data_IF_647124728623
#
_entry.id   IF_647124728623
#
_cell.length_a   1.000
_cell.length_b   1.000
_cell.length_c   1.000
_cell.angle_alpha   90.00
_cell.angle_beta   90.00
_cell.angle_gamma   90.00
#
_symmetry.space_group_name_H-M   'P 1'
#
loop_
_entity.id
_entity.type
_entity.pdbx_description
1 polymer ?
#
# COMPACT_ATOMS: atom_id res chain seq x y z
N UNK A 1 10.41 -8.42 -18.90
CA UNK A 1 9.52 -9.18 -17.53
C UNK A 1 10.05 -9.33 -15.74
N UNK A 2 10.86 -10.29 -16.27
CA UNK A 2 11.84 -10.33 -15.22
C UNK A 2 12.88 -9.14 -14.45
N UNK A 3 13.02 -8.42 -15.09
CA UNK A 3 13.69 -7.01 -14.61
C UNK A 3 12.65 -6.17 -14.53
N UNK A 4 11.86 -5.97 -15.04
CA UNK A 4 10.58 -4.91 -14.54
C UNK A 4 10.26 -5.32 -13.17
N UNK A 5 9.60 -6.39 -12.71
CA UNK A 5 9.24 -7.06 -11.63
C UNK A 5 10.36 -6.69 -10.18
N UNK A 6 11.76 -7.16 -9.97
CA UNK A 6 12.32 -6.28 -9.87
C UNK A 6 12.81 -5.16 -9.41
N UNK A 7 12.68 -4.86 -10.15
CA UNK A 7 12.84 -3.03 -10.59
C UNK A 7 11.20 -2.50 -9.30
N UNK A 8 10.53 -3.01 -9.66
CA UNK A 8 9.37 -2.84 -8.81
C UNK A 8 9.29 -3.30 -7.30
N UNK A 9 9.71 -4.40 -6.83
CA UNK A 9 10.04 -4.73 -5.96
C UNK A 9 11.60 -3.83 -4.96
N UNK A 10 12.27 -3.47 -5.63
CA UNK A 10 13.31 -2.79 -5.38
C UNK A 10 13.50 -1.48 -4.63
N UNK A 11 12.56 -1.17 -5.52
CA UNK A 11 12.17 0.68 -5.50
C UNK A 11 11.71 0.91 -4.04
N UNK A 12 10.34 0.48 -4.05
CA UNK A 12 10.29 0.38 -2.73
C UNK A 12 10.69 0.01 -1.85
N UNK A 13 11.69 -0.92 -1.62
CA UNK A 13 12.62 -1.50 -0.80
C UNK A 13 13.54 -0.37 -0.45
N UNK A 14 13.62 0.01 -1.25
CA UNK A 14 15.21 1.10 -1.33
C UNK A 14 14.88 2.37 -0.64
N UNK A 15 13.61 2.38 -1.30
CA UNK A 15 12.67 3.31 -0.82
C UNK A 15 12.75 3.80 1.09
N UNK A 16 11.71 2.64 1.34
CA UNK A 16 11.54 2.10 2.52
C UNK A 16 12.94 2.06 4.00
N UNK A 17 13.89 1.68 3.19
CA UNK A 17 14.93 1.28 3.61
C UNK A 17 15.49 2.56 3.90
N UNK A 18 15.70 3.54 3.26
CA UNK A 18 16.45 4.80 3.06
C UNK A 18 15.38 5.90 3.73
N UNK A 19 14.13 5.62 3.84
CA UNK A 19 13.26 6.47 4.73
C UNK A 19 13.63 6.33 6.28
N UNK A 20 13.78 4.87 6.75
CA UNK A 20 14.37 4.24 7.74
C UNK A 20 15.41 4.56 8.35
N UNK A 21 16.38 4.91 7.82
CA UNK A 21 17.91 5.01 7.34
C UNK A 21 17.74 6.41 7.96
N UNK A 22 16.92 7.38 7.68
CA UNK A 22 16.76 8.95 8.33
C UNK A 22 16.74 8.68 9.78
N UNK A 23 16.54 8.66 10.31
CA UNK A 23 16.00 7.92 12.34
C UNK A 23 17.70 8.16 12.74
N UNK A 24 18.87 7.51 12.19
CA UNK A 24 20.23 7.47 12.49
C UNK A 24 20.62 8.64 12.50
N UNK A 25 20.15 9.80 11.37
CA UNK A 25 20.65 10.91 11.49
C UNK A 25 19.36 12.44 11.94
N UNK A 26 19.00 11.79 12.40
CA UNK A 26 17.54 12.96 13.65
C UNK A 26 18.03 12.13 14.78
N UNK A 27 18.34 13.03 15.26
CA UNK A 27 18.40 13.45 16.97
C UNK A 27 17.30 13.24 17.59
N UNK A 28 16.33 13.53 17.10
CA UNK A 28 15.10 14.09 18.02
C UNK A 28 13.80 13.43 17.18
N UNK A 29 12.78 12.73 17.20
CA UNK A 29 11.34 12.49 16.26
C UNK A 29 11.16 13.57 15.85
N UNK A 30 11.11 13.31 14.73
CA UNK A 30 10.42 14.87 14.15
C UNK A 30 8.74 15.35 15.09
N UNK A 31 8.06 16.41 15.02
CA UNK A 31 7.11 16.43 15.79
C UNK A 31 5.90 16.70 15.48
N UNK A 32 5.36 16.65 15.89
CA UNK A 32 3.43 15.51 14.95
C UNK A 32 3.19 16.79 14.55
N UNK A 33 3.45 17.61 13.69
CA UNK A 33 3.19 18.39 12.57
C UNK A 33 3.50 18.04 11.54
N UNK A 34 5.12 17.98 11.24
CA UNK A 34 5.90 16.40 10.39
C UNK A 34 5.37 15.26 10.14
N UNK A 35 5.17 14.72 11.32
CA UNK A 35 4.53 13.48 11.11
C UNK A 35 3.26 13.10 10.36
N UNK A 36 2.74 14.35 10.57
CA UNK A 36 1.32 14.38 9.89
C UNK A 36 1.45 15.06 8.40
N UNK A 37 2.16 15.48 8.39
CA UNK A 37 2.38 15.77 6.63
C UNK A 37 2.97 15.32 5.90
N UNK A 38 3.92 14.09 6.83
CA UNK A 38 4.22 13.11 6.23
C UNK A 38 3.47 11.53 5.74
N UNK A 39 2.52 11.32 6.53
CA UNK A 39 1.43 10.67 7.15
C UNK A 39 0.23 10.74 5.96
N UNK A 40 -0.01 12.03 5.39
CA UNK A 40 -1.03 12.91 5.02
C UNK A 40 -0.59 12.82 3.22
N UNK A 41 0.78 13.23 3.07
CA UNK A 41 1.29 12.89 1.83
C UNK A 41 1.25 11.31 1.28
N UNK A 42 1.89 10.72 1.83
CA UNK A 42 1.58 9.04 1.73
C UNK A 42 0.52 9.05 1.62
N UNK A 43 -0.77 8.85 2.57
CA UNK A 43 -1.62 8.42 2.42
C UNK A 43 -2.69 9.21 0.78
N UNK A 44 -2.03 10.89 0.55
CA UNK A 44 -2.53 11.18 -0.33
C UNK A 44 -2.29 10.52 -2.12
N UNK A 45 -1.10 9.85 -1.62
CA UNK A 45 -0.01 9.16 -2.79
C UNK A 45 -0.85 7.81 -3.19
N UNK A 46 -1.13 7.61 -1.82
CA UNK A 46 -1.59 6.31 -2.11
C UNK A 46 -3.24 6.01 -2.85
N UNK A 47 -4.19 6.90 -2.53
CA UNK A 47 -5.65 7.01 -2.94
C UNK A 47 -5.74 7.73 -4.02
N UNK A 48 -4.31 8.22 -4.33
CA UNK A 48 -4.44 8.77 -6.14
C UNK A 48 -4.37 7.85 -6.73
N UNK A 49 -3.00 6.86 -6.85
CA UNK A 49 -2.56 5.70 -7.51
C UNK A 49 -3.42 4.65 -7.49
N UNK A 50 -4.68 4.52 -6.28
CA UNK A 50 -5.50 3.49 -6.31
C UNK A 50 -6.70 4.13 -7.16
N UNK A 51 -7.01 4.80 -8.11
CA UNK A 51 -8.06 5.72 -8.69
C UNK A 51 -7.35 5.62 -10.14
N UNK A 52 -6.22 6.60 -10.50
CA UNK A 52 -5.38 6.57 -11.61
C UNK A 52 -4.86 5.21 -12.36
N UNK A 53 -4.23 4.56 -11.70
CA UNK A 53 -3.29 3.44 -11.85
C UNK A 53 -3.83 2.32 -12.08
N UNK A 54 -4.69 1.78 -10.80
CA UNK A 54 -5.71 1.07 -10.42
C UNK A 54 -6.96 1.06 -11.22
N UNK A 55 -7.79 1.31 -10.16
CA UNK A 55 -9.41 1.65 -10.22
C UNK A 55 -9.54 1.55 -12.02
N UNK A 56 -9.22 3.14 -12.79
CA UNK A 56 -9.82 3.02 -14.19
C UNK A 56 -9.41 2.48 -14.69
N UNK A 57 -7.62 2.37 -14.75
CA UNK A 57 -7.36 0.95 -15.75
C UNK A 57 -8.36 0.09 -15.81
N UNK A 58 -9.01 -0.62 -14.93
CA UNK A 58 -9.33 -1.58 -14.38
C UNK A 58 -10.24 -1.71 -15.20
N UNK A 59 -11.22 -0.85 -14.78
CA UNK A 59 -12.82 -0.72 -15.58
C UNK A 59 -12.47 -0.46 -16.96
N UNK A 60 -11.21 0.12 -17.59
CA UNK A 60 -10.77 0.23 -19.41
C UNK A 60 -10.80 -1.13 -20.15
N UNK A 61 -10.32 -1.95 -18.89
CA UNK A 61 -10.13 -3.52 -19.73
C UNK A 61 -11.27 -4.28 -19.36
N UNK A 62 -12.40 -3.70 -18.56
CA UNK A 62 -13.70 -4.13 -19.03
C UNK A 62 -14.82 -3.69 -19.83
N UNK A 63 -13.98 -3.26 -20.59
CA UNK A 63 -15.15 -1.85 -21.55
C UNK A 63 -15.77 -3.10 -22.72
N UNK A 64 -15.89 -4.43 -22.56
CA UNK A 64 -16.59 -5.36 -23.67
C UNK A 64 -17.65 -5.71 -22.75
N UNK A 65 -18.08 -5.29 -21.28
CA UNK A 65 -19.09 -5.31 -20.13
C UNK A 65 -20.32 -3.90 -20.60
N UNK A 66 -19.34 -2.61 -21.52
CA UNK A 66 -20.53 -1.92 -21.86
C UNK A 66 -20.28 -0.95 -20.28
N UNK A 67 -22.00 -0.35 -20.10
CA UNK A 67 -22.73 -0.24 -19.01
C UNK A 67 -21.72 -0.92 -17.53
N UNK A 68 -21.27 -2.41 -17.58
CA UNK A 68 -20.98 -2.87 -16.56
C UNK A 68 -19.66 -2.82 -16.23
N UNK A 69 -19.03 -2.05 -16.62
CA UNK A 69 -17.68 -2.28 -16.72
C UNK A 69 -16.81 -2.11 -15.37
N UNK A 70 -17.50 -1.52 -14.59
CA UNK A 70 -17.39 -1.06 -13.17
C UNK A 70 -17.78 -2.39 -12.72
N UNK A 71 -18.39 -3.59 -12.86
CA UNK A 71 -18.84 -4.29 -12.26
C UNK A 71 -17.57 -4.99 -11.50
N UNK A 72 -16.65 -6.00 -12.53
CA UNK A 72 -15.42 -6.61 -12.38
C UNK A 72 -14.32 -5.95 -10.95
N UNK A 73 -14.36 -4.47 -11.69
CA UNK A 73 -13.75 -3.55 -10.66
C UNK A 73 -14.24 -3.46 -9.38
N UNK A 74 -15.00 -3.12 -9.14
CA UNK A 74 -15.38 -2.92 -7.40
C UNK A 74 -16.22 -4.59 -7.11
N UNK A 75 -16.40 -5.21 -7.41
CA UNK A 75 -15.86 -7.08 -7.01
C UNK A 75 -14.43 -7.04 -6.37
N UNK A 76 -13.63 -6.60 -7.64
CA UNK A 76 -12.24 -7.26 -7.12
C UNK A 76 -11.54 -6.35 -6.03
N UNK A 77 -12.07 -5.26 -5.92
CA UNK A 77 -11.95 -3.77 -4.84
C UNK A 77 -12.47 -4.34 -3.78
N UNK A 78 -13.72 -5.17 -3.39
CA UNK A 78 -14.10 -5.40 -2.21
C UNK A 78 -13.97 -6.41 -1.60
N UNK A 79 -13.29 -7.13 -2.61
CA UNK A 79 -12.53 -9.00 -2.35
C UNK A 79 -10.98 -8.49 -1.82
N UNK A 80 -10.73 -7.85 -1.92
CA UNK A 80 -9.46 -7.02 -1.49
C UNK A 80 -9.31 -6.42 -0.77
N UNK A 81 -10.64 -5.56 -0.12
CA UNK A 81 -10.78 -4.81 1.08
C UNK A 81 -11.28 -6.16 2.11
N UNK A 82 -11.69 -7.11 1.55
CA UNK A 82 -12.12 -8.22 2.87
C UNK A 82 -10.90 -8.83 2.80
N UNK A 83 -10.38 -9.53 1.94
CA UNK A 83 -9.31 -9.89 2.44
C UNK A 83 -7.88 -9.35 3.77
N UNK A 84 -7.90 -8.03 2.69
CA UNK A 84 -7.09 -7.23 3.68
C UNK A 84 -7.54 -7.43 5.45
N UNK A 85 -9.10 -7.10 5.86
CA UNK A 85 -9.57 -6.87 6.80
C UNK A 85 -9.60 -8.38 7.28
N UNK A 86 -9.65 -9.45 6.62
CA UNK A 86 -9.73 -10.94 7.50
C UNK A 86 -8.19 -11.32 7.68
N UNK A 87 -7.12 -10.82 7.12
CA UNK A 87 -5.91 -10.75 7.17
C UNK A 87 -5.24 -10.53 8.61
N UNK A 88 -5.60 -9.17 8.74
CA UNK A 88 -5.63 -7.79 10.20
C UNK A 88 -6.08 -8.81 11.40
N UNK A 89 -7.58 -9.09 10.90
CA UNK A 89 -8.57 -10.02 12.44
C UNK A 89 -7.56 -11.17 12.57
N UNK A 90 -6.67 -11.70 11.97
CA UNK A 90 -6.18 -13.06 11.96
C UNK A 90 -4.88 -12.93 12.71
N UNK A 91 -4.54 -11.87 12.69
CA UNK A 91 -2.92 -11.60 13.15
C UNK A 91 -2.74 -11.52 14.51
N UNK A 92 -1.83 -12.52 15.17
CA UNK A 92 -1.22 -13.16 15.98
C UNK A 92 -1.11 -11.94 17.18
N UNK A 93 -1.49 -11.64 18.12
CA UNK A 93 -1.30 -11.05 19.21
C UNK A 93 -0.01 -11.45 20.03
N UNK A 94 0.86 -10.39 19.85
CA UNK A 94 2.14 -11.59 19.86
C UNK A 94 2.95 -9.85 20.98
N UNK A 95 4.34 -9.99 20.92
CA UNK A 95 4.99 -8.73 21.61
C UNK A 95 4.74 -7.25 20.82
N UNK A 96 5.09 -6.24 21.29
CA UNK A 96 4.37 -5.20 20.53
C UNK A 96 5.33 -4.78 19.45
N UNK A 97 6.79 -4.99 19.75
CA UNK A 97 7.66 -5.39 18.21
C UNK A 97 7.05 -6.58 16.99
N UNK A 98 6.63 -7.57 17.42
CA UNK A 98 6.13 -8.04 16.40
C UNK A 98 5.04 -8.05 15.80
N UNK A 99 3.83 -7.63 16.97
CA UNK A 99 2.55 -7.02 16.19
C UNK A 99 2.78 -5.47 15.65
N UNK A 100 3.49 -4.86 15.66
CA UNK A 100 4.00 -3.44 15.11
C UNK A 100 4.79 -3.89 13.56
N UNK A 101 5.55 -4.91 13.29
CA UNK A 101 6.00 -4.79 12.73
C UNK A 101 5.24 -6.14 11.54
N UNK A 102 4.17 -6.96 11.61
CA UNK A 102 3.32 -7.54 11.07
C UNK A 102 2.52 -6.92 10.94
N UNK A 103 1.60 -4.87 11.34
CA UNK A 103 1.33 -4.56 11.41
C UNK A 103 1.47 -3.54 9.71
N UNK A 104 3.05 -3.31 10.01
CA UNK A 104 3.88 -2.80 8.86
C UNK A 104 3.93 -3.26 7.67
N UNK A 105 4.12 -4.82 7.52
CA UNK A 105 4.41 -5.28 6.32
C UNK A 105 3.16 -5.96 6.01
N UNK A 106 1.84 -5.99 6.62
CA UNK A 106 0.26 -6.45 5.90
C UNK A 106 -0.19 -4.54 5.20
N UNK A 107 0.41 -3.45 5.63
CA UNK A 107 0.16 -2.67 5.01
C UNK A 107 0.92 -2.46 3.32
N UNK A 108 2.21 -2.68 3.43
CA UNK A 108 3.00 -2.55 2.82
C UNK A 108 2.53 -4.00 1.32
N UNK A 109 2.07 -4.90 1.91
CA UNK A 109 1.41 -6.17 0.93
C UNK A 109 0.99 -5.26 -0.43
N UNK A 110 -0.54 -4.65 -0.40
CA UNK A 110 -0.52 -3.82 -1.24
C UNK A 110 0.00 -3.25 -2.64
N UNK A 111 0.53 -2.10 -1.68
CA UNK A 111 1.68 -1.25 -2.57
C UNK A 111 2.67 -2.44 -4.06
N UNK A 112 3.12 -3.86 -3.07
CA UNK A 112 3.91 -4.55 -3.73
C UNK A 112 2.76 -5.67 -4.91
N UNK A 113 1.95 -5.71 -4.36
CA UNK A 113 0.95 -6.43 -5.48
C UNK A 113 0.24 -5.39 -6.79
N UNK A 114 0.59 -4.25 -6.56
CA UNK A 114 0.37 -3.38 -7.37
C UNK A 114 1.18 -2.98 -8.88
#
# INVERSE_FOLDING_TARGET
MVTEVLWGVLLPFFGTSLGAACVFFLHKLPGDGLQRVLLGFAAGVMAAASVWSLLIPAIDRAAPLGTWAFLPAAVGLWLGVLLLYRMDKKAPESSHTHTLTLAVTLHNVPEGMA
#
